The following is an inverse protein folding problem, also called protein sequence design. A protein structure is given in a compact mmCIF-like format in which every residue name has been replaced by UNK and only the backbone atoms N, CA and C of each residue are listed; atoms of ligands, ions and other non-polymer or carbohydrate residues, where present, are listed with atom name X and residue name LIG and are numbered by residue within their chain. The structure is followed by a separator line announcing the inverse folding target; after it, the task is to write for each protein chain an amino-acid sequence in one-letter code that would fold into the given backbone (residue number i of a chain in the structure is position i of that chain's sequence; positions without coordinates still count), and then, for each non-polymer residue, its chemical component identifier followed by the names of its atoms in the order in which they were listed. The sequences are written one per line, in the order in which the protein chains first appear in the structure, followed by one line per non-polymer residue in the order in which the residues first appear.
data_IF_462332797376
#
_entry.id   IF_462332797376
#
_cell.length_a   1.000
_cell.length_b   1.000
_cell.length_c   1.000
_cell.angle_alpha   90.00
_cell.angle_beta   90.00
_cell.angle_gamma   90.00
#
_symmetry.space_group_name_H-M   'P 1'
#
loop_
_entity.id
_entity.type
_entity.pdbx_description
1 polymer ?
#
# COMPACT_ATOMS: atom_id res chain seq x y z
N UNK A 1 -11.56 3.15 2.25
CA UNK A 1 -11.13 2.63 1.34
C UNK A 1 -11.60 2.02 -0.13
N UNK A 2 -11.57 2.14 -1.21
CA UNK A 2 -12.12 1.58 -2.34
C UNK A 2 -10.91 0.93 -3.12
N UNK A 3 -12.03 -0.76 -3.37
CA UNK A 3 -11.59 -1.26 -4.22
C UNK A 3 -12.48 -1.60 -5.46
N UNK A 4 -11.60 -1.27 -6.54
CA UNK A 4 -12.45 -1.40 -7.81
C UNK A 4 -12.14 -1.67 -9.32
N UNK A 5 -12.92 -1.79 -10.10
CA UNK A 5 -12.59 -1.84 -11.50
C UNK A 5 -12.16 -0.50 -12.28
N UNK A 6 -10.87 0.22 -12.64
CA UNK A 6 -10.56 0.95 -13.61
C UNK A 6 -10.89 0.44 -14.77
N UNK A 7 -10.66 -0.62 -15.34
CA UNK A 7 -11.58 -1.60 -16.52
C UNK A 7 -11.74 -2.65 -16.19
N UNK A 8 -13.12 -2.74 -16.36
CA UNK A 8 -13.78 -4.33 -16.01
C UNK A 8 -13.46 -4.74 -16.87
N UNK A 9 -13.76 -4.48 -18.54
CA UNK A 9 -13.26 -5.25 -19.49
C UNK A 9 -11.66 -6.35 -19.99
N UNK A 10 -10.95 -5.47 -18.95
CA UNK A 10 -9.33 -5.59 -19.37
C UNK A 10 -8.92 -6.18 -17.66
N UNK A 11 -9.90 -6.45 -17.14
CA UNK A 11 -9.97 -6.65 -15.56
C UNK A 11 -8.77 -5.84 -15.02
N UNK A 12 -8.49 -4.59 -15.47
CA UNK A 12 -7.74 -3.59 -14.45
C UNK A 12 -8.23 -2.90 -13.42
N UNK A 13 -7.58 -3.24 -11.65
CA UNK A 13 -8.24 -2.70 -10.70
C UNK A 13 -7.35 -2.18 -10.52
N UNK A 14 -7.99 -1.21 -9.18
CA UNK A 14 -7.14 -0.03 -8.05
C UNK A 14 -7.77 -0.22 -7.02
N UNK A 15 -6.81 0.52 -6.05
CA UNK A 15 -6.77 0.47 -4.77
C UNK A 15 -6.87 1.77 -4.47
N UNK A 16 -7.88 2.89 -3.31
CA UNK A 16 -7.83 3.65 -3.31
C UNK A 16 -7.93 4.52 -1.91
N UNK A 17 -6.83 4.78 -1.16
CA UNK A 17 -7.44 5.69 -0.09
C UNK A 17 -7.68 7.24 -0.48
N UNK A 18 -9.34 7.96 -0.40
CA UNK A 18 -9.05 9.35 -0.34
C UNK A 18 -8.26 10.18 0.23
N UNK A 19 -7.78 10.75 -0.44
CA UNK A 19 -7.18 12.06 -0.25
C UNK A 19 -5.39 11.55 -0.15
N UNK A 20 -5.37 10.24 -0.06
CA UNK A 20 -3.37 9.88 0.11
C UNK A 20 -3.29 9.03 -1.21
N UNK A 21 -3.64 8.13 -2.13
CA UNK A 21 -3.43 7.76 -3.30
C UNK A 21 -4.39 6.60 -3.59
N UNK A 22 -4.40 6.83 -5.43
CA UNK A 22 -5.09 5.82 -5.96
C UNK A 22 -4.14 4.81 -6.84
N UNK A 23 -3.63 3.56 -6.46
CA UNK A 23 -2.60 2.65 -6.78
C UNK A 23 -3.42 1.67 -7.83
N UNK A 24 -2.71 1.63 -9.24
CA UNK A 24 -3.27 0.18 -9.72
C UNK A 24 -2.98 -1.06 -8.97
N UNK A 25 -4.08 -1.76 -8.58
CA UNK A 25 -3.65 -3.41 -7.44
C UNK A 25 -4.68 -4.02 -7.74
N UNK A 26 -3.86 -5.28 -7.98
CA UNK A 26 -5.04 -6.59 -7.72
C UNK A 26 -5.21 -7.47 -6.57
N UNK A 27 -4.35 -6.85 -6.06
CA UNK A 27 -4.04 -7.74 -4.78
C UNK A 27 -5.70 -7.89 -3.63
N UNK A 28 -5.44 -8.37 -2.02
CA UNK A 28 -6.13 -8.57 -1.34
C UNK A 28 -5.86 -7.05 -0.35
N UNK A 29 -6.90 -6.41 0.10
CA UNK A 29 -6.47 -5.70 0.78
C UNK A 29 -7.66 -5.69 2.00
N UNK A 30 -6.92 -4.80 3.31
CA UNK A 30 -7.85 -4.63 4.46
C UNK A 30 -8.85 -3.47 4.21
N UNK A 31 -9.77 -3.56 4.52
CA UNK A 31 -11.12 -2.40 4.64
C UNK A 31 -11.33 -1.40 5.22
N UNK A 32 -9.97 -1.02 6.27
CA UNK A 32 -9.26 -0.19 6.50
C UNK A 32 -7.92 -0.10 6.94
N UNK A 33 -7.55 1.45 7.25
CA UNK A 33 -6.28 1.63 7.07
C UNK A 33 -5.51 1.13 8.92
N UNK A 34 -6.71 1.86 9.66
CA UNK A 34 -6.70 0.94 11.14
C UNK A 34 -6.19 -0.16 11.79
N UNK A 35 -6.82 -1.16 10.44
CA UNK A 35 -6.55 -2.88 10.90
C UNK A 35 -4.92 -2.81 10.53
N UNK A 36 -4.05 -2.26 10.18
CA UNK A 36 -2.70 -2.91 10.50
C UNK A 36 -2.28 -2.39 11.48
N UNK A 37 -3.05 -1.13 12.67
CA UNK A 37 -2.51 -1.28 14.18
C UNK A 37 -0.97 -0.20 13.42
N UNK A 38 0.22 -0.44 14.69
CA UNK A 38 1.09 -0.08 14.50
C UNK A 38 2.08 -0.39 13.66
N UNK A 39 2.73 0.33 13.14
CA UNK A 39 4.25 0.21 11.67
C UNK A 39 5.62 0.92 12.12
N UNK A 40 6.59 -0.33 12.16
CA UNK A 40 7.73 0.13 12.52
C UNK A 40 8.32 0.44 11.52
N UNK A 41 9.37 1.57 11.22
CA UNK A 41 9.82 1.93 10.03
C UNK A 41 11.84 1.76 10.32
N UNK A 42 12.29 1.47 9.31
CA UNK A 42 13.33 1.51 9.29
C UNK A 42 14.29 2.00 7.98
N UNK A 43 14.85 2.56 8.12
CA UNK A 43 16.16 3.07 6.84
C UNK A 43 16.82 2.77 6.38
N UNK A 44 17.21 2.36 5.40
CA UNK A 44 19.13 1.61 5.03
C UNK A 44 18.87 2.44 3.73
N UNK A 45 20.46 2.94 4.01
CA UNK A 45 20.88 3.81 2.70
C UNK A 45 21.58 2.53 2.03
N UNK A 46 20.80 2.34 0.35
CA UNK A 46 21.59 1.74 -0.94
C UNK A 46 22.08 2.55 -1.05
N UNK A 47 23.07 1.60 -1.64
CA UNK A 47 24.10 2.69 -2.96
C UNK A 47 23.33 3.36 -3.94
N UNK A 48 23.99 4.12 -4.94
CA UNK A 48 23.19 5.04 -5.85
C UNK A 48 22.12 5.77 -6.03
N UNK A 49 21.98 6.37 -4.85
CA UNK A 49 21.18 7.67 -4.12
C UNK A 49 19.65 6.79 -4.14
N UNK A 50 19.63 5.60 -4.00
CA UNK A 50 18.24 4.94 -3.64
C UNK A 50 18.42 5.14 -1.71
N UNK A 51 17.25 5.48 -1.64
CA UNK A 51 16.98 5.03 0.18
C UNK A 51 15.49 3.72 -0.13
N UNK A 52 16.03 3.07 0.78
CA UNK A 52 15.02 1.89 0.93
C UNK A 52 14.92 1.91 2.80
N UNK A 53 13.13 1.91 2.77
CA UNK A 53 12.88 2.16 3.57
C UNK A 53 11.88 0.26 4.23
N UNK A 54 12.40 0.05 5.13
CA UNK A 54 11.65 -1.23 5.66
C UNK A 54 10.44 -0.87 6.70
N UNK A 55 9.71 -1.50 6.35
CA UNK A 55 8.27 -0.97 6.64
C UNK A 55 7.81 -2.48 7.54
N UNK A 56 7.05 -2.84 8.64
CA UNK A 56 7.13 -3.70 9.34
C UNK A 56 5.84 -4.01 10.38
N UNK A 57 4.95 -4.95 10.36
CA UNK A 57 3.82 -4.79 11.39
C UNK A 57 4.32 -4.48 12.61
N UNK A 58 3.69 -4.26 13.65
CA UNK A 58 4.08 -4.37 15.28
C UNK A 58 3.30 -5.71 15.79
N UNK A 59 4.21 -6.07 15.95
CA UNK A 59 3.81 -8.12 16.90
C UNK A 59 3.12 -7.97 17.98
N UNK A 60 2.81 -6.53 18.57
CA UNK A 60 2.09 -6.42 20.30
C UNK A 60 0.96 -6.79 20.38
#
# INVERSE_FOLDING_TARGET
IISAFENESEERRYWEIKGLAKVPCGGTHPKRTGELGKIKLKRKNIENGHERIEIMLDET
#
